data_IF_325732478831
#
_entry.id   IF_325732478831
#
_cell.length_a   1.000
_cell.length_b   1.000
_cell.length_c   1.000
_cell.angle_alpha   90.00
_cell.angle_beta   90.00
_cell.angle_gamma   90.00
#
_symmetry.space_group_name_H-M   'P 1'
#
loop_
_entity.id
_entity.type
_entity.pdbx_description
1 polymer ?
#
# COMPACT_ATOMS: atom_id res chain seq x y z
N UNK A 1 10.45 -21.56 -2.16
CA UNK A 1 9.68 -19.96 -1.65
C UNK A 1 10.19 -18.92 -2.04
N UNK A 2 9.64 -18.34 -3.05
CA UNK A 2 9.81 -16.67 -3.27
C UNK A 2 9.67 -16.16 -2.08
N UNK A 3 10.28 -15.06 -1.86
CA UNK A 3 10.75 -14.07 -1.29
C UNK A 3 9.43 -13.36 -1.58
N UNK A 4 8.94 -12.20 -0.46
CA UNK A 4 8.60 -11.33 -1.30
C UNK A 4 8.86 -9.97 -1.54
N UNK A 5 10.09 -9.99 -1.42
CA UNK A 5 11.13 -8.80 -1.67
C UNK A 5 11.68 -9.27 -3.20
N UNK A 6 11.87 -10.43 -3.72
CA UNK A 6 12.17 -10.71 -5.27
C UNK A 6 10.81 -10.92 -6.20
N UNK A 7 9.82 -10.84 -5.75
CA UNK A 7 8.45 -10.69 -6.49
C UNK A 7 8.49 -9.22 -7.25
N UNK A 8 7.83 -9.13 -8.57
CA UNK A 8 7.52 -7.83 -9.24
C UNK A 8 6.62 -7.03 -8.19
N UNK A 9 6.85 -5.34 -8.39
CA UNK A 9 5.66 -4.47 -7.52
C UNK A 9 4.59 -4.54 -7.55
N UNK A 10 4.64 -5.12 -8.85
CA UNK A 10 3.21 -5.25 -9.11
C UNK A 10 2.21 -6.39 -8.03
N UNK A 11 2.88 -7.51 -8.05
CA UNK A 11 2.54 -8.58 -6.90
C UNK A 11 2.71 -8.18 -5.25
N UNK A 12 3.53 -7.62 -5.74
CA UNK A 12 3.91 -7.24 -3.91
C UNK A 12 2.64 -6.12 -3.45
N UNK A 13 2.47 -4.77 -4.37
CA UNK A 13 1.07 -4.34 -4.26
C UNK A 13 -0.12 -4.57 -4.16
N UNK A 14 -0.35 -6.13 -4.91
CA UNK A 14 -1.52 -6.56 -4.89
C UNK A 14 -1.70 -7.49 -3.29
N UNK A 15 -0.90 -8.02 -3.00
CA UNK A 15 -0.83 -8.67 -1.41
C UNK A 15 -1.26 -7.94 -0.52
N UNK A 16 -0.54 -6.54 -0.67
CA UNK A 16 -0.39 -5.71 0.52
C UNK A 16 -1.70 -4.84 0.25
N UNK A 17 -2.44 -4.44 -1.21
CA UNK A 17 -3.70 -4.27 -0.93
C UNK A 17 -5.25 -5.17 -0.56
N UNK A 18 -4.38 -6.17 0.07
CA UNK A 18 -5.28 -7.55 0.51
C UNK A 18 -5.32 -7.46 2.43
N UNK A 19 -3.80 -6.72 2.67
CA UNK A 19 -3.69 -7.12 4.09
C UNK A 19 -4.43 -5.56 4.43
N UNK A 20 -5.67 -6.25 5.78
CA UNK A 20 -6.67 -5.27 6.33
C UNK A 20 -5.95 -4.58 7.14
N UNK A 21 -4.37 -4.46 7.39
CA UNK A 21 -3.94 -3.49 8.26
C UNK A 21 -3.72 -2.10 7.46
N UNK A 22 -3.12 -2.84 6.05
CA UNK A 22 -2.75 -1.62 4.96
C UNK A 22 -4.39 -1.09 4.63
N UNK A 23 -5.18 -2.00 4.99
CA UNK A 23 -6.74 -1.23 4.51
C UNK A 23 -7.29 -0.27 5.21
N UNK A 24 -7.15 -0.41 6.76
CA UNK A 24 -7.18 0.66 7.86
C UNK A 24 -5.84 1.77 7.63
N UNK A 25 -5.29 1.92 7.27
CA UNK A 25 -4.03 2.89 7.11
C UNK A 25 -4.40 3.68 5.39
N UNK A 26 -4.99 2.99 4.44
CA UNK A 26 -5.46 3.99 3.42
C UNK A 26 -6.78 4.72 3.72
N UNK A 27 -7.60 4.03 4.66
CA UNK A 27 -9.13 4.49 5.32
C UNK A 27 -8.58 5.35 6.01
N UNK A 28 -7.61 5.13 7.14
CA UNK A 28 -7.78 6.70 7.83
C UNK A 28 -6.82 7.87 7.32
N UNK A 29 -6.22 7.41 5.74
CA UNK A 29 -5.31 8.59 5.21
C UNK A 29 -6.21 9.21 4.73
N UNK A 30 -7.47 8.60 3.68
CA UNK A 30 -8.67 8.93 3.22
C UNK A 30 -9.58 9.67 3.86
N UNK A 31 -9.54 9.78 5.31
CA UNK A 31 -10.51 10.62 6.15
C UNK A 31 -11.38 9.67 6.28
N UNK A 32 -11.60 8.32 6.24
CA UNK A 32 -12.61 7.14 7.05
C UNK A 32 -11.91 6.94 8.34
N UNK A 33 -12.00 7.64 9.34
CA UNK A 33 -11.40 7.22 10.54
C UNK A 33 -11.87 6.19 11.17
N UNK A 34 -11.59 4.88 11.20
CA UNK A 34 -12.36 3.97 12.47
C UNK A 34 -12.59 2.94 11.22
N UNK A 35 -12.33 3.23 10.25
CA UNK A 35 -13.12 2.21 8.92
C UNK A 35 -11.99 1.20 8.81
N UNK A 36 -12.09 0.68 7.71
CA UNK A 36 -11.13 -0.58 6.80
C UNK A 36 -12.14 -0.04 5.36
N UNK A 37 -10.59 0.12 4.74
CA UNK A 37 -11.01 -0.25 3.25
C UNK A 37 -11.28 -1.69 2.82
N UNK A 38 -11.63 -2.03 1.20
CA UNK A 38 -12.06 -3.07 1.01
C UNK A 38 -10.29 -3.27 0.10
N UNK A 39 -10.20 -4.31 -0.59
CA UNK A 39 -9.41 -4.50 -1.38
C UNK A 39 -8.92 -3.58 -2.85
N UNK A 40 -10.20 -3.14 -2.96
CA UNK A 40 -10.25 -2.59 -4.15
C UNK A 40 -10.36 -1.25 -4.10
N UNK A 41 -10.88 -0.60 -2.65
CA UNK A 41 -10.39 0.61 -2.44
C UNK A 41 -9.19 1.04 -2.02
N UNK A 42 -8.41 0.15 -1.47
CA UNK A 42 -6.97 -0.10 -0.93
C UNK A 42 -5.63 0.16 -2.42
N UNK A 43 -6.66 -0.65 -3.11
CA UNK A 43 -5.76 -0.73 -4.89
C UNK A 43 -6.07 1.04 -5.60
N UNK A 44 -7.00 1.32 -5.17
CA UNK A 44 -7.50 2.49 -5.89
C UNK A 44 -6.36 3.51 -4.82
N UNK A 45 -6.62 3.87 -3.38
CA UNK A 45 -6.02 4.24 -2.92
C UNK A 45 -4.23 4.59 -3.21
N UNK A 46 -3.89 3.04 -3.61
CA UNK A 46 -2.21 3.18 -4.21
C UNK A 46 -1.58 3.79 -5.23
N UNK A 47 -2.94 3.47 -6.30
CA UNK A 47 -2.62 3.94 -7.98
C UNK A 47 -2.82 5.72 -7.67
N UNK A 48 -3.89 5.99 -7.07
CA UNK A 48 -3.65 7.72 -6.79
C UNK A 48 -2.46 7.89 -6.23
N UNK A 49 -2.17 7.26 -5.16
CA UNK A 49 -0.39 7.97 -4.27
C UNK A 49 0.59 7.89 -4.87
N UNK A 50 0.37 6.36 -5.78
CA UNK A 50 1.70 5.82 -6.94
C UNK A 50 1.42 6.63 -8.20
N UNK A 51 0.95 7.39 -8.16
CA UNK A 51 0.29 8.33 -9.56
C UNK A 51 -0.13 7.01 -10.89
N UNK A 52 0.09 6.25 -10.28
CA UNK A 52 -0.26 5.14 -12.00
C UNK A 52 -1.79 4.62 -12.27
N UNK A 53 -1.88 4.22 -13.30
CA UNK A 53 -3.22 3.37 -14.00
C UNK A 53 -3.62 2.02 -13.25
N UNK A 54 -2.34 1.15 -13.11
CA UNK A 54 -2.37 0.17 -12.99
C UNK A 54 -1.42 -0.66 -12.27
N UNK A 55 -1.26 -1.82 -11.47
CA UNK A 55 -0.36 -2.15 -11.07
C UNK A 55 0.86 -2.65 -11.17
N UNK A 56 0.87 -2.69 -12.74
CA UNK A 56 1.71 -3.09 -13.24
C UNK A 56 2.50 -2.23 -13.91
N UNK A 57 2.15 -0.87 -13.78
CA UNK A 57 2.98 0.03 -14.14
C UNK A 57 4.30 0.25 -13.27
N UNK A 58 3.98 -0.01 -11.71
CA UNK A 58 5.37 -0.23 -11.10
C UNK A 58 6.24 -1.21 -11.22
N UNK A 59 6.22 -1.96 -12.53
CA UNK A 59 7.10 -3.01 -12.62
C UNK A 59 8.49 -2.10 -13.55
N UNK A 60 7.46 -1.13 -14.71
CA UNK A 60 8.25 -0.12 -15.08
C UNK A 60 8.65 1.60 -15.25
N UNK A 61 7.72 1.59 -14.38
CA UNK A 61 7.61 3.30 -13.49
C UNK A 61 8.80 3.42 -13.09
N UNK A 62 9.73 3.97 -12.62
CA UNK A 62 10.86 4.25 -11.36
C UNK A 62 9.86 5.06 -10.32
N UNK A 63 9.52 6.49 -11.22
CA UNK A 63 9.06 7.55 -10.23
C UNK A 63 7.69 6.52 -9.29
N UNK A 64 6.88 5.80 -9.93
CA UNK A 64 5.69 4.88 -8.90
C UNK A 64 6.34 3.99 -8.56
N UNK A 65 7.81 3.47 -8.70
CA UNK A 65 8.33 2.31 -7.68
C UNK A 65 8.85 3.43 -6.38
N UNK A 66 9.65 5.00 -7.12
CA UNK A 66 9.81 5.61 -5.64
C UNK A 66 8.61 5.92 -4.94
N UNK A 67 7.78 6.19 -5.42
CA UNK A 67 6.17 6.57 -4.56
C UNK A 67 6.00 5.49 -3.91
N UNK A 68 5.93 3.97 -4.10
CA UNK A 68 5.64 3.03 -3.36
C UNK A 68 6.36 2.54 -2.68
N UNK A 69 7.40 2.91 -2.40
CA UNK A 69 8.59 2.61 -1.59
C UNK A 69 7.85 3.65 -0.61
N UNK A 70 8.21 4.69 -0.66
CA UNK A 70 8.33 6.03 0.54
C UNK A 70 6.34 5.44 1.03
N UNK A 71 5.33 5.32 0.37
CA UNK A 71 4.56 4.54 0.91
C UNK A 71 4.19 3.67 1.82
N UNK A 72 5.28 2.48 1.28
CA UNK A 72 5.22 1.47 2.45
C UNK A 72 6.19 1.98 3.84
N UNK A 73 7.11 2.84 3.56
CA UNK A 73 7.72 3.32 4.92
C UNK A 73 6.60 4.05 5.60
N UNK A 74 6.23 5.10 4.76
CA UNK A 74 4.59 5.55 5.78
C UNK A 74 3.71 4.76 6.23
N UNK A 75 3.16 2.95 5.59
CA UNK A 75 2.67 2.35 6.58
C UNK A 75 3.47 1.51 7.63
N UNK A 76 4.48 1.31 7.24
CA UNK A 76 5.47 0.79 8.61
C UNK A 76 5.42 1.56 9.69
N UNK A 77 5.78 2.91 9.43
CA UNK A 77 5.78 4.22 10.78
C UNK A 77 4.52 4.20 11.36
N UNK A 78 3.57 4.51 10.19
CA UNK A 78 1.75 4.02 11.31
C UNK A 78 1.44 2.54 11.62
N UNK A 79 1.97 1.75 11.15
CA UNK A 79 2.07 0.31 11.98
C UNK A 79 2.59 0.71 13.51
N UNK A 80 3.91 0.73 13.23
CA UNK A 80 4.54 1.10 14.91
C UNK A 80 3.88 1.71 15.66
N UNK A 81 2.89 3.18 15.04
CA UNK A 81 2.19 4.16 15.69
C UNK A 81 0.81 3.50 16.41
N UNK A 82 0.76 2.13 15.69
CA UNK A 82 -0.36 1.73 16.18
C UNK A 82 0.31 0.22 17.40
N UNK A 83 0.77 -0.25 17.02
CA UNK A 83 2.03 -1.12 17.65
C UNK A 83 2.21 -0.97 19.20
N UNK A 84 2.39 0.49 19.32
CA UNK A 84 2.73 1.05 20.84
C UNK A 84 1.38 2.41 21.38
N UNK A 85 0.06 1.93 20.63
CA UNK A 85 -1.12 2.41 21.16
C UNK A 85 -1.76 1.23 21.99
N UNK A 86 -1.02 0.31 22.93
CA UNK A 86 -2.06 -0.87 23.51
C UNK A 86 -1.65 -0.80 24.87
#
# INVERSE_FOLDING_TARGET
MTRLSEMPQATQAGILCNDPQFQKFAATKSGFRGGQFTAQAAAEYLRTTCKIKSRRDLNTDTDAQTNFNALQTEFDAWRGKIASQR
#
